data_IF_297242796720
#
_entry.id   IF_297242796720
#
_cell.length_a   1.000
_cell.length_b   1.000
_cell.length_c   1.000
_cell.angle_alpha   90.00
_cell.angle_beta   90.00
_cell.angle_gamma   90.00
#
_symmetry.space_group_name_H-M   'P 1'
#
loop_
_entity.id
_entity.type
_entity.pdbx_description
1 polymer ?
#
# COMPACT_ATOMS: atom_id res chain seq x y z
N UNK A 1 7.98 45.27 -53.40
CA UNK A 1 6.73 45.01 -52.90
C UNK A 1 6.55 44.33 -51.39
N UNK A 2 6.52 44.98 -49.97
CA UNK A 2 6.61 45.20 -49.12
C UNK A 2 5.23 44.63 -48.63
N UNK A 3 5.38 43.70 -47.04
CA UNK A 3 4.59 43.30 -46.23
C UNK A 3 3.79 42.50 -46.57
N UNK A 4 3.01 41.71 -45.67
CA UNK A 4 3.87 42.13 -43.83
C UNK A 4 3.67 41.24 -42.99
N UNK A 5 4.72 41.27 -42.45
CA UNK A 5 4.95 40.72 -40.63
C UNK A 5 3.77 39.92 -40.17
N UNK A 6 3.69 38.64 -39.84
CA UNK A 6 2.74 38.23 -38.93
C UNK A 6 3.82 37.31 -37.80
N UNK A 7 3.96 38.05 -36.93
CA UNK A 7 3.68 37.31 -35.78
C UNK A 7 2.97 36.51 -35.66
N UNK A 8 3.59 35.20 -35.41
CA UNK A 8 2.40 34.17 -34.41
C UNK A 8 2.93 33.73 -33.27
N UNK A 9 2.92 34.08 -32.52
CA UNK A 9 3.22 33.68 -30.74
C UNK A 9 3.60 32.06 -30.48
N UNK A 10 4.41 32.23 -29.53
CA UNK A 10 4.76 30.96 -28.48
C UNK A 10 3.45 30.38 -28.13
N UNK A 11 2.75 29.23 -28.63
CA UNK A 11 2.27 28.22 -28.06
C UNK A 11 3.16 28.09 -26.57
N UNK A 12 1.98 28.77 -25.50
CA UNK A 12 2.00 28.39 -24.12
C UNK A 12 2.36 27.04 -24.05
N UNK A 13 3.49 26.51 -23.55
CA UNK A 13 3.68 25.65 -22.68
C UNK A 13 2.18 25.00 -21.90
N UNK A 14 1.05 24.43 -22.13
CA UNK A 14 0.93 23.41 -20.61
C UNK A 14 2.28 22.62 -20.25
N UNK A 15 3.00 23.14 -19.44
CA UNK A 15 3.50 22.48 -18.32
C UNK A 15 2.50 22.15 -17.73
N UNK A 16 2.05 20.36 -18.39
CA UNK A 16 1.43 19.80 -17.59
C UNK A 16 2.64 18.58 -16.67
N UNK A 17 2.30 19.86 -15.60
CA UNK A 17 2.67 19.02 -14.40
C UNK A 17 1.36 17.83 -14.15
N UNK A 18 1.59 16.74 -14.38
CA UNK A 18 1.27 15.38 -14.18
C UNK A 18 2.33 15.31 -13.15
N UNK A 19 2.16 15.99 -12.20
CA UNK A 19 2.54 15.60 -10.93
C UNK A 19 1.82 13.85 -10.84
N UNK A 20 2.46 13.17 -10.97
CA UNK A 20 2.58 12.01 -10.85
C UNK A 20 2.54 11.80 -9.42
N UNK A 21 1.66 11.99 -8.40
CA UNK A 21 1.86 11.84 -7.14
C UNK A 21 1.66 10.74 -7.12
N UNK A 22 2.72 10.23 -7.09
CA UNK A 22 3.32 8.61 -6.47
C UNK A 22 2.53 8.04 -5.53
N UNK A 23 1.41 7.49 -5.80
CA UNK A 23 0.64 6.94 -4.27
C UNK A 23 1.04 6.50 -3.30
N UNK A 24 1.09 6.81 -2.20
CA UNK A 24 2.13 6.89 -0.99
C UNK A 24 2.17 4.57 -1.06
N UNK A 25 3.37 4.13 -0.78
CA UNK A 25 3.28 2.85 -1.17
C UNK A 25 2.84 1.98 -0.56
N UNK A 26 3.03 2.68 0.64
CA UNK A 26 2.23 1.82 2.03
C UNK A 26 0.36 1.94 1.78
N UNK A 27 0.33 3.14 1.38
CA UNK A 27 -1.58 2.87 0.92
C UNK A 27 -1.89 2.04 -0.42
N UNK A 28 -0.64 2.05 -0.95
CA UNK A 28 -0.55 0.99 -2.59
C UNK A 28 -0.73 -0.28 -1.50
N UNK A 29 0.29 -0.59 -0.76
CA UNK A 29 0.45 -1.66 -0.87
C UNK A 29 -0.96 -1.94 0.14
N UNK A 30 -1.62 -0.99 1.19
CA UNK A 30 -2.50 -1.57 2.32
C UNK A 30 -3.61 -1.89 1.21
N UNK A 31 -4.07 -0.87 0.08
CA UNK A 31 -5.25 -1.70 -0.58
C UNK A 31 -5.18 -3.09 -1.71
N UNK A 32 -3.46 -3.00 -1.84
CA UNK A 32 -3.53 -4.46 -2.65
C UNK A 32 -3.81 -5.40 -1.20
N UNK A 33 -3.26 -5.42 -0.19
CA UNK A 33 -3.88 -6.38 0.50
C UNK A 33 -5.21 -6.61 1.39
N UNK A 34 -5.94 -5.61 1.22
CA UNK A 34 -7.21 -5.69 1.08
C UNK A 34 -7.65 -6.12 0.09
N UNK A 35 -7.41 -5.89 -1.37
CA UNK A 35 -8.07 -7.05 -2.14
C UNK A 35 -7.78 -8.39 -2.45
N UNK A 36 -6.62 -8.25 -2.12
CA UNK A 36 -6.16 -10.30 -1.64
C UNK A 36 -6.56 -10.70 -1.12
N UNK A 37 -7.27 -10.20 0.52
CA UNK A 37 -8.08 -10.96 1.16
C UNK A 37 -9.83 -11.00 0.62
N UNK A 38 -9.99 -9.86 -0.05
CA UNK A 38 -11.41 -10.19 -0.52
C UNK A 38 -11.26 -11.34 -1.77
N UNK A 39 -9.92 -11.80 -2.58
CA UNK A 39 -10.25 -12.76 -3.69
C UNK A 39 -9.84 -13.67 -3.11
N UNK A 40 -9.00 -14.33 -1.89
CA UNK A 40 -8.23 -15.20 -1.46
C UNK A 40 -9.83 -15.83 -0.75
N UNK A 41 -10.62 -14.59 -0.31
CA UNK A 41 -11.95 -15.24 0.68
C UNK A 41 -12.51 -16.71 0.57
N UNK A 42 -12.33 -17.39 0.83
CA UNK A 42 -12.81 -19.29 0.54
C UNK A 42 -14.43 -19.07 0.66
N UNK A 43 -14.59 -19.40 -0.33
CA UNK A 43 -16.16 -19.97 -0.49
C UNK A 43 -15.94 -21.50 0.10
N UNK A 44 -17.38 -22.14 0.73
CA UNK A 44 -17.45 -23.34 0.81
C UNK A 44 -17.83 -23.82 -0.62
N UNK A 45 -16.84 -24.83 -1.19
CA UNK A 45 -17.12 -25.79 -3.03
C UNK A 45 -16.24 -25.08 -3.39
N UNK A 46 -15.38 -23.98 -3.92
CA UNK A 46 -14.41 -23.83 -4.61
C UNK A 46 -13.64 -24.87 -5.41
N UNK A 47 -13.17 -25.44 -6.54
CA UNK A 47 -12.34 -25.89 -7.33
C UNK A 47 -11.19 -25.59 -6.68
N UNK A 48 -10.47 -26.72 -6.21
CA UNK A 48 -8.82 -25.98 -6.16
C UNK A 48 -8.06 -25.52 -7.33
N UNK A 49 -8.85 -25.66 -8.61
CA UNK A 49 -8.03 -25.08 -9.75
C UNK A 49 -7.84 -23.67 -9.26
N UNK A 50 -9.46 -23.22 -9.45
CA UNK A 50 -9.87 -22.22 -9.16
C UNK A 50 -8.90 -20.97 -8.30
N UNK A 51 -8.84 -21.88 -6.75
CA UNK A 51 -7.90 -21.80 -5.69
C UNK A 51 -6.76 -21.56 -5.80
N UNK A 52 -5.75 -22.41 -6.97
CA UNK A 52 -5.02 -22.23 -7.01
C UNK A 52 -4.24 -21.03 -8.29
N UNK A 53 -5.35 -20.98 -9.22
CA UNK A 53 -5.10 -19.61 -10.23
C UNK A 53 -5.37 -18.49 -9.37
N UNK A 54 -6.42 -18.15 -8.58
CA UNK A 54 -6.44 -16.94 -8.14
C UNK A 54 -5.14 -16.59 -7.04
N UNK A 55 -4.65 -17.98 -6.10
CA UNK A 55 -3.43 -17.48 -5.04
C UNK A 55 -2.49 -17.00 -6.05
N UNK A 56 -2.15 -17.23 -7.60
CA UNK A 56 -1.01 -17.28 -8.14
C UNK A 56 -0.92 -15.76 -8.33
N UNK A 57 -2.18 -15.33 -9.45
CA UNK A 57 -2.62 -13.86 -9.53
C UNK A 57 -2.56 -12.62 -8.11
N UNK A 58 -2.72 -13.44 -7.08
CA UNK A 58 -2.54 -12.39 -5.81
C UNK A 58 -1.00 -12.18 -5.36
N UNK A 59 -0.39 -13.47 -5.54
CA UNK A 59 1.56 -13.30 -5.34
C UNK A 59 1.74 -12.47 -6.36
N UNK A 60 1.43 -12.44 -7.68
CA UNK A 60 1.69 -11.57 -8.70
C UNK A 60 1.62 -10.48 -8.34
N UNK A 61 0.42 -10.02 -7.83
CA UNK A 61 -0.10 -8.65 -7.44
C UNK A 61 1.04 -7.77 -6.24
N UNK A 62 0.82 -8.54 -5.15
CA UNK A 62 1.94 -8.33 -4.22
C UNK A 62 3.01 -8.58 -4.59
N UNK A 63 3.87 -9.17 -5.32
CA UNK A 63 5.10 -9.05 -5.46
C UNK A 63 5.46 -7.59 -6.33
N UNK A 64 4.82 -7.02 -7.38
CA UNK A 64 4.47 -5.64 -7.80
C UNK A 64 4.25 -4.57 -6.81
N UNK A 65 3.01 -4.94 -5.45
CA UNK A 65 3.09 -4.02 -4.66
C UNK A 65 4.15 -3.59 -3.39
N UNK A 66 5.20 -4.64 -3.42
CA UNK A 66 6.45 -4.52 -2.71
C UNK A 66 7.60 -3.52 -3.47
N UNK A 67 7.12 -2.10 -3.43
CA UNK A 67 8.74 -1.52 -4.31
C UNK A 67 9.90 -1.66 -3.10
N UNK A 68 10.88 -1.83 -3.89
CA UNK A 68 12.02 -1.52 -3.42
C UNK A 68 12.28 -0.64 -2.23
N UNK A 69 11.62 0.86 -2.38
CA UNK A 69 12.05 1.65 -1.44
C UNK A 69 11.46 0.97 -0.18
N UNK A 70 10.60 0.36 0.25
CA UNK A 70 9.80 -0.35 1.42
C UNK A 70 10.41 -1.36 2.43
N UNK A 71 11.91 -2.30 1.34
CA UNK A 71 12.68 -2.75 2.44
C UNK A 71 13.95 -2.16 2.57
N UNK A 72 13.54 -0.91 2.53
CA UNK A 72 14.74 0.03 3.48
C UNK A 72 14.19 1.09 3.90
N UNK A 73 12.78 0.31 5.00
CA UNK A 73 11.85 1.28 5.82
C UNK A 73 12.97 0.27 6.97
N UNK A 74 13.17 2.04 8.33
CA UNK A 74 13.35 1.48 9.69
C UNK A 74 12.11 1.76 10.52
N UNK A 75 10.86 1.85 10.19
CA UNK A 75 10.02 1.82 10.84
C UNK A 75 9.66 0.37 11.23
N UNK A 76 9.95 -0.32 12.18
CA UNK A 76 9.48 -1.66 12.62
C UNK A 76 8.29 -1.96 12.15
N UNK A 77 6.95 -1.43 12.50
CA UNK A 77 5.94 -1.98 12.14
C UNK A 77 5.56 -1.91 10.71
N UNK A 78 5.87 -0.88 9.95
CA UNK A 78 6.35 -1.05 8.18
C UNK A 78 7.26 -2.15 7.84
N UNK A 79 8.39 -3.04 8.73
CA UNK A 79 9.23 -3.95 8.13
C UNK A 79 8.68 -5.26 8.49
N UNK A 80 7.72 -5.30 9.60
CA UNK A 80 7.13 -6.41 9.65
C UNK A 80 5.73 -6.57 8.99
N UNK A 81 5.13 -5.58 8.19
CA UNK A 81 4.07 -5.62 7.33
C UNK A 81 4.55 -6.28 5.91
N UNK A 82 5.51 -5.79 5.91
CA UNK A 82 6.65 -6.13 4.50
C UNK A 82 7.10 -7.70 4.71
N UNK A 83 7.24 -7.68 5.56
CA UNK A 83 7.96 -9.17 5.71
C UNK A 83 7.19 -10.42 5.83
N UNK A 84 5.82 -9.96 6.42
CA UNK A 84 4.54 -10.37 6.72
C UNK A 84 4.14 -11.25 5.32
N UNK A 85 3.56 -9.95 4.66
CA UNK A 85 3.41 -9.92 2.65
C UNK A 85 4.59 -10.99 2.58
N UNK A 86 5.66 -11.21 2.48
CA UNK A 86 6.44 -11.63 1.33
C UNK A 86 6.34 -12.90 2.08
N UNK A 87 6.27 -13.23 3.44
CA UNK A 87 6.28 -14.81 3.61
C UNK A 87 4.32 -15.38 2.77
N UNK A 88 3.52 -14.32 3.12
CA UNK A 88 2.29 -14.50 2.60
C UNK A 88 2.47 -14.94 1.13
N UNK A 89 3.01 -14.34 0.31
CA UNK A 89 3.39 -14.50 -1.56
C UNK A 89 4.27 -15.96 -1.42
N UNK A 90 4.20 -16.05 -0.04
CA UNK A 90 5.59 -17.67 -0.92
C UNK A 90 4.61 -18.91 -0.55
N UNK A 91 3.51 -18.53 0.70
CA UNK A 91 2.92 -19.90 0.62
C UNK A 91 1.32 -19.58 -0.73
N UNK A 92 1.38 -18.73 -0.86
CA UNK A 92 0.54 -18.68 -2.23
C UNK A 92 0.95 -19.28 -3.58
N UNK A 93 2.66 -18.92 -3.70
CA UNK A 93 3.08 -20.16 -4.36
C UNK A 93 2.72 -21.59 -4.62
N UNK A 94 3.12 -21.54 -3.24
CA UNK A 94 2.24 -23.48 -2.86
C UNK A 94 1.18 -23.72 -2.64
N UNK A 95 0.31 -22.67 -3.73
CA UNK A 95 -1.37 -22.41 -3.20
C UNK A 95 -1.94 -22.93 -1.92
N UNK A 96 -1.15 -22.22 -0.80
CA UNK A 96 -1.80 -22.36 0.62
C UNK A 96 -2.17 -21.13 1.13
N UNK A 97 -3.84 -21.00 0.25
CA UNK A 97 -4.37 -19.95 0.72
C UNK A 97 -4.81 -19.81 1.91
N UNK A 98 -5.06 -20.75 2.35
CA UNK A 98 -5.29 -20.40 3.74
C UNK A 98 -4.47 -19.99 4.92
N UNK A 99 -2.95 -20.31 4.80
CA UNK A 99 -1.58 -19.51 5.42
C UNK A 99 -2.13 -18.44 5.13
N UNK A 100 -1.89 -17.87 3.80
CA UNK A 100 -1.65 -16.85 2.84
C UNK A 100 -2.61 -15.73 3.85
N UNK A 101 -3.91 -16.17 3.82
CA UNK A 101 -5.48 -15.29 3.98
C UNK A 101 -4.42 -14.84 5.69
N UNK A 102 -4.52 -16.04 6.70
CA UNK A 102 -3.62 -15.66 7.72
C UNK A 102 -2.74 -14.43 8.10
N UNK A 103 -1.68 -14.52 7.14
CA UNK A 103 -0.63 -13.58 7.13
C UNK A 103 -1.28 -12.54 6.62
N UNK A 104 -1.58 -12.44 5.72
CA UNK A 104 -2.59 -11.01 4.85
C UNK A 104 -3.11 -10.52 5.88
N UNK A 105 -3.85 -11.30 6.75
CA UNK A 105 -4.83 -10.35 7.80
C UNK A 105 -3.89 -9.44 8.68
N UNK A 106 -2.57 -10.54 9.20
CA UNK A 106 -1.95 -10.08 10.32
C UNK A 106 -1.41 -9.11 9.60
N UNK A 107 -0.75 -8.77 8.22
CA UNK A 107 0.10 -7.62 7.64
C UNK A 107 -0.78 -6.01 7.08
N UNK A 108 -2.48 -6.60 7.32
CA UNK A 108 -3.14 -5.58 7.33
C UNK A 108 -3.35 -4.92 8.47
N UNK A 109 -3.20 -5.60 9.28
CA UNK A 109 -3.18 -5.10 11.33
C UNK A 109 -1.96 -4.09 11.59
N UNK A 110 -0.95 -4.37 10.74
CA UNK A 110 0.65 -3.81 10.61
C UNK A 110 0.31 -2.57 9.80
N UNK A 111 -0.07 -2.88 8.77
CA UNK A 111 -0.28 -1.54 7.81
C UNK A 111 -0.79 -0.46 8.39
N UNK A 112 -2.30 -0.95 9.04
CA UNK A 112 -3.24 0.05 10.15
C UNK A 112 -2.38 0.80 10.69
N UNK A 113 -1.52 0.07 11.38
CA UNK A 113 -0.88 0.95 12.91
C UNK A 113 0.09 1.99 12.15
N UNK A 114 0.93 1.64 10.73
CA UNK A 114 1.54 2.61 10.27
C UNK A 114 0.88 3.71 9.80
N UNK A 115 -0.31 4.22 9.30
CA UNK A 115 -1.58 4.75 8.80
C UNK A 115 -2.01 5.72 9.59
N UNK A 116 -2.25 4.93 10.82
CA UNK A 116 -2.62 5.85 11.90
C UNK A 116 -1.63 6.19 12.54
N UNK A 117 -0.53 6.25 12.92
CA UNK A 117 0.60 6.93 13.67
C UNK A 117 0.86 8.72 13.35
N UNK A 118 0.71 8.21 11.70
CA UNK A 118 1.05 9.44 10.88
C UNK A 118 -0.37 11.06 10.93
N UNK A 119 -1.30 10.14 12.18
CA UNK A 119 -2.79 11.92 12.08
C UNK A 119 -2.70 12.14 13.05
N UNK A 120 -1.42 11.80 14.32
CA UNK A 120 -1.78 11.98 15.62
C UNK A 120 -0.23 13.19 16.03
N UNK A 121 -0.17 14.02 15.14
CA UNK A 121 0.91 15.11 15.45
C UNK A 121 0.51 16.38 15.58
N UNK A 122 -0.66 16.62 16.28
CA UNK A 122 -1.71 17.40 16.54
C UNK A 122 -2.71 17.42 17.53
N UNK A 123 -2.68 17.15 18.73
CA UNK A 123 -3.28 16.80 19.79
C UNK A 123 -2.34 17.32 20.62
N UNK A 124 -2.34 18.72 21.26
CA UNK A 124 -1.22 19.29 21.83
C UNK A 124 -1.19 19.13 23.12
N UNK A 125 0.38 18.48 23.18
CA UNK A 125 0.56 18.77 24.94
C UNK A 125 0.19 19.90 25.84
N UNK A 126 -0.68 20.23 26.67
CA UNK A 126 -0.47 20.87 28.09
C UNK A 126 -1.39 20.88 28.74
N UNK A 127 -1.09 20.33 29.85
CA UNK A 127 -1.80 19.86 31.04
C UNK A 127 -1.15 19.35 32.17
N UNK A 128 -0.02 19.84 32.28
CA UNK A 128 0.91 20.21 33.70
C UNK A 128 0.52 18.65 34.66
N UNK A 129 1.20 18.27 35.42
CA UNK A 129 1.71 17.51 36.98
C UNK A 129 1.71 19.11 37.42
N UNK A 130 0.89 19.62 38.48
CA UNK A 130 1.21 19.40 39.77
C UNK A 130 -0.20 19.39 40.61
N UNK A 131 0.04 19.26 42.36
CA UNK A 131 -0.64 19.74 43.24
C UNK A 131 -2.37 19.71 43.53
N UNK A 132 -2.46 18.14 44.34
CA UNK A 132 -3.48 18.82 46.28
C UNK A 132 -3.86 17.69 46.80
N UNK A 133 -3.63 16.93 47.78
CA UNK A 133 -4.22 16.87 48.77
C UNK A 133 -5.33 15.78 48.84
N UNK A 134 -5.40 14.77 49.32
CA UNK A 134 -6.04 14.75 51.31
C UNK A 134 -5.29 13.64 51.70
#
# INVERSE_FOLDING_TARGET
>A
MDAPTRSCSDPAYPDSMSSDVAADPVVTLRRTVDAALAELGARSGDDPADVARRSWQVAERLDRALPGPLLHSTEAPLVDAVSTVAAAREHLRFAEAMEACTLLSAARGQLRRVTGTTGTEGAGAEGSSLYHSR
#
